data_IF_994939161237
#
_entry.id   IF_994939161237
#
_cell.length_a   1.000
_cell.length_b   1.000
_cell.length_c   1.000
_cell.angle_alpha   90.00
_cell.angle_beta   90.00
_cell.angle_gamma   90.00
#
_symmetry.space_group_name_H-M   'P 1'
#
loop_
_entity.id
_entity.type
_entity.pdbx_description
1 polymer ?
#
# COMPACT_ATOMS: atom_id res chain seq x y z
N UNK A 1 17.84 53.72 5.97
CA UNK A 1 17.22 52.72 5.78
C UNK A 1 18.37 51.82 6.93
N UNK A 2 18.29 51.11 7.33
CA UNK A 2 19.00 50.09 8.57
C UNK A 2 19.38 48.84 7.38
N UNK A 3 20.55 48.70 7.06
CA UNK A 3 21.32 47.83 6.32
C UNK A 3 21.08 46.64 7.48
N UNK A 4 20.38 45.97 7.37
CA UNK A 4 20.51 44.38 8.02
C UNK A 4 21.57 43.51 7.06
N UNK A 5 22.70 43.27 7.74
CA UNK A 5 23.53 42.24 7.56
C UNK A 5 23.36 40.81 6.73
N UNK A 6 23.52 40.24 6.06
CA UNK A 6 23.03 39.65 5.12
C UNK A 6 23.21 38.21 5.51
N UNK A 7 24.10 38.17 6.36
CA UNK A 7 24.44 36.85 7.46
C UNK A 7 23.01 36.51 8.34
N UNK A 8 23.08 37.80 9.28
CA UNK A 8 21.31 37.73 10.30
C UNK A 8 20.41 37.23 9.42
N UNK A 9 20.29 37.64 7.94
CA UNK A 9 18.98 37.45 7.48
C UNK A 9 18.65 35.83 6.80
N UNK A 10 19.89 35.32 6.64
CA UNK A 10 19.95 33.78 6.49
C UNK A 10 19.83 33.02 7.69
N UNK A 11 20.49 33.19 9.10
CA UNK A 11 20.11 33.26 10.38
C UNK A 11 18.06 32.99 10.46
N UNK A 12 17.93 33.65 10.24
CA UNK A 12 16.10 34.20 10.69
C UNK A 12 15.27 33.34 9.60
N UNK A 13 15.80 33.31 8.18
CA UNK A 13 15.44 32.45 7.26
C UNK A 13 15.30 30.81 7.46
N UNK A 14 16.52 30.36 8.46
CA UNK A 14 16.78 28.95 8.28
C UNK A 14 16.21 28.81 10.09
N UNK A 15 16.55 30.18 10.71
CA UNK A 15 15.31 29.54 11.76
C UNK A 15 13.87 29.64 11.31
N UNK A 16 13.43 30.33 10.53
CA UNK A 16 11.72 29.97 9.86
C UNK A 16 11.34 29.14 9.10
N UNK A 17 12.58 28.25 8.40
CA UNK A 17 12.48 27.21 7.99
C UNK A 17 12.87 26.35 9.02
N UNK A 18 13.24 25.81 10.24
CA UNK A 18 13.20 25.18 10.68
C UNK A 18 11.40 24.53 11.54
N UNK A 19 11.19 26.33 11.78
CA UNK A 19 9.88 26.53 12.69
C UNK A 19 8.87 25.64 11.37
N UNK A 20 9.11 26.50 10.19
CA UNK A 20 7.92 25.63 9.11
C UNK A 20 8.17 24.22 9.06
N UNK A 21 9.36 23.60 9.06
CA UNK A 21 9.32 21.99 9.05
C UNK A 21 8.98 21.75 10.35
N UNK A 22 8.53 22.16 11.40
CA UNK A 22 7.72 21.46 12.97
C UNK A 22 6.50 22.14 12.73
N UNK A 23 6.08 23.11 12.04
CA UNK A 23 4.43 23.17 11.82
C UNK A 23 3.76 22.52 10.79
N UNK A 24 4.97 21.40 10.14
CA UNK A 24 3.88 20.51 8.87
C UNK A 24 3.15 19.77 9.50
N UNK A 25 1.92 19.36 8.78
CA UNK A 25 0.55 18.65 9.17
C UNK A 25 0.92 17.16 10.06
N UNK A 26 2.14 17.09 10.17
CA UNK A 26 2.49 15.46 11.03
C UNK A 26 1.87 16.02 12.39
N UNK A 27 1.62 16.69 12.78
CA UNK A 27 1.28 16.96 14.39
C UNK A 27 -0.37 17.49 14.26
N UNK A 28 -1.71 17.34 13.27
CA UNK A 28 -2.09 17.49 12.98
C UNK A 28 -3.26 15.98 13.61
N UNK A 29 -2.25 15.16 13.28
CA UNK A 29 -2.88 13.43 13.71
C UNK A 29 -2.57 13.22 15.55
N UNK A 30 -2.05 14.11 16.00
CA UNK A 30 -1.77 14.73 17.49
C UNK A 30 -2.79 15.35 18.13
N UNK A 31 -4.04 15.49 17.71
CA UNK A 31 -4.92 16.45 18.63
C UNK A 31 -6.28 16.13 18.90
N UNK A 32 -6.00 14.76 18.69
CA UNK A 32 -7.65 14.06 19.76
C UNK A 32 -7.15 12.70 20.49
N UNK A 33 -7.14 12.43 22.01
CA UNK A 33 -7.01 11.16 22.88
C UNK A 33 -5.77 11.28 22.70
N UNK A 34 -5.61 10.41 23.96
CA UNK A 34 -4.58 9.51 24.29
C UNK A 34 -3.59 9.10 23.42
N UNK A 35 -2.27 8.68 23.81
CA UNK A 35 -1.28 8.32 22.87
C UNK A 35 -2.05 6.62 22.95
N UNK A 36 -2.91 7.02 21.79
CA UNK A 36 -3.12 5.09 21.33
C UNK A 36 -1.95 4.63 21.13
N UNK A 37 -1.33 3.47 21.44
CA UNK A 37 -0.35 2.09 21.10
C UNK A 37 -0.12 2.01 19.80
N UNK A 38 1.02 2.06 19.40
CA UNK A 38 0.72 1.59 17.67
C UNK A 38 -0.11 0.07 17.53
N UNK A 39 0.29 -0.39 18.17
CA UNK A 39 -0.35 -1.77 18.70
C UNK A 39 -2.21 -1.74 18.34
N UNK A 40 -1.99 -1.11 19.56
CA UNK A 40 -3.56 -0.92 19.76
C UNK A 40 -4.34 -0.45 18.72
N UNK A 41 -4.35 0.90 17.66
CA UNK A 41 -4.29 1.39 16.32
C UNK A 41 -4.55 0.27 15.33
N UNK A 42 -3.27 -0.55 15.25
CA UNK A 42 -3.09 -1.28 14.24
C UNK A 42 -4.38 -2.39 14.41
N UNK A 43 -4.61 -2.53 15.86
CA UNK A 43 -5.57 -3.72 15.85
C UNK A 43 -7.04 -3.58 15.87
N UNK A 44 -7.29 -2.14 16.08
CA UNK A 44 -8.49 -1.54 15.50
C UNK A 44 -8.93 -1.68 14.19
N UNK A 45 -7.65 -1.22 13.28
CA UNK A 45 -8.04 -1.23 11.53
C UNK A 45 -7.76 -2.72 10.96
N UNK A 46 -7.39 -3.97 11.91
CA UNK A 46 -7.54 -4.65 11.76
C UNK A 46 -8.99 -5.56 12.19
N UNK A 47 -9.42 -5.32 13.20
CA UNK A 47 -10.76 -5.42 13.30
C UNK A 47 -11.75 -4.93 12.38
N UNK A 48 -11.78 -3.39 12.05
CA UNK A 48 -12.71 -2.56 10.97
C UNK A 48 -12.32 -3.48 9.46
N UNK A 49 -10.95 -3.77 9.02
CA UNK A 49 -11.03 -4.55 8.08
C UNK A 49 -11.61 -5.68 7.56
N UNK A 50 -11.94 -6.68 8.64
CA UNK A 50 -12.46 -7.65 8.69
C UNK A 50 -14.00 -7.98 8.59
N UNK A 51 -14.48 -6.80 9.12
CA UNK A 51 -15.78 -6.25 9.24
C UNK A 51 -16.20 -6.02 7.41
N UNK A 52 -15.17 -4.99 7.03
CA UNK A 52 -15.35 -4.49 5.40
C UNK A 52 -15.16 -5.82 4.70
N UNK A 53 -14.21 -6.66 5.16
CA UNK A 53 -13.67 -7.69 4.12
C UNK A 53 -14.96 -8.45 4.08
N UNK A 54 -15.94 -8.66 5.11
CA UNK A 54 -17.19 -9.96 5.02
C UNK A 54 -18.22 -8.99 4.05
N UNK A 55 -18.76 -7.43 4.70
CA UNK A 55 -19.55 -7.33 3.83
C UNK A 55 -19.36 -7.06 2.12
N UNK A 56 -17.87 -6.70 2.01
CA UNK A 56 -17.44 -6.72 0.71
C UNK A 56 -17.51 -8.02 -0.77
N UNK A 57 -17.50 -8.73 0.55
CA UNK A 57 -18.11 -10.21 -0.40
C UNK A 57 -18.91 -11.32 -0.34
N UNK A 58 -19.70 -11.26 0.92
CA UNK A 58 -21.11 -11.01 0.94
C UNK A 58 -22.20 -10.56 -0.53
N UNK A 59 -21.77 -9.43 -0.86
CA UNK A 59 -22.88 -8.59 -1.54
C UNK A 59 -22.31 -8.74 -3.07
N UNK A 60 -22.29 -10.15 -3.37
CA UNK A 60 -21.46 -10.56 -4.70
C UNK A 60 -22.82 -11.57 -5.30
N UNK A 61 -22.77 -11.58 -6.56
CA UNK A 61 -24.07 -12.57 -7.08
C UNK A 61 -23.20 -13.94 -7.59
N UNK A 62 -23.94 -14.79 -7.12
CA UNK A 62 -23.60 -16.05 -6.94
C UNK A 62 -22.87 -16.66 -8.31
N UNK A 63 -23.50 -16.20 -9.26
CA UNK A 63 -22.61 -16.62 -10.72
C UNK A 63 -20.77 -15.86 -10.81
N UNK A 64 -20.70 -14.87 -9.50
CA UNK A 64 -19.25 -14.68 -9.97
C UNK A 64 -18.75 -15.10 -8.85
N UNK A 65 -19.22 -16.38 -7.90
CA UNK A 65 -18.00 -16.78 -6.52
C UNK A 65 -17.02 -17.18 -7.10
N UNK A 66 -16.36 -18.07 -8.46
CA UNK A 66 -15.73 -18.27 -8.96
C UNK A 66 -14.49 -17.16 -9.89
N UNK A 67 -15.02 -16.10 -10.09
CA UNK A 67 -13.87 -15.11 -10.37
C UNK A 67 -13.51 -14.48 -9.06
N UNK A 68 -14.51 -14.18 -8.03
CA UNK A 68 -14.32 -13.69 -6.89
C UNK A 68 -13.07 -14.64 -6.41
N UNK A 69 -12.93 -15.89 -6.78
CA UNK A 69 -11.84 -16.86 -6.01
C UNK A 69 -10.54 -16.47 -6.27
N UNK A 70 -10.67 -16.62 -7.65
CA UNK A 70 -9.62 -15.64 -8.51
C UNK A 70 -9.10 -14.59 -7.94
N UNK A 71 -9.89 -13.65 -7.96
CA UNK A 71 -9.59 -11.98 -7.31
C UNK A 71 -8.96 -11.87 -5.97
N UNK A 72 -9.34 -12.91 -5.11
CA UNK A 72 -8.53 -13.03 -3.69
C UNK A 72 -7.70 -13.86 -4.01
N UNK A 73 -7.33 -14.20 -4.66
CA UNK A 73 -6.09 -14.91 -5.09
C UNK A 73 -4.88 -14.09 -5.18
N UNK A 74 -5.30 -13.10 -6.37
CA UNK A 74 -4.49 -11.78 -6.55
C UNK A 74 -4.66 -10.70 -5.49
N UNK A 75 -5.59 -10.45 -5.03
CA UNK A 75 -5.35 -9.68 -4.21
C UNK A 75 -4.44 -10.28 -2.70
N UNK A 76 -4.24 -11.41 -2.02
CA UNK A 76 -3.45 -11.83 -1.12
C UNK A 76 -1.91 -11.68 -1.90
N UNK A 77 -1.73 -10.75 -2.93
CA UNK A 77 -0.36 -10.83 -3.16
C UNK A 77 0.42 -9.30 -2.21
N UNK A 78 -0.79 -8.93 -1.07
CA UNK A 78 -0.18 -7.79 -0.90
C UNK A 78 1.35 -7.83 0.00
N UNK A 79 1.60 -9.21 -0.46
CA UNK A 79 3.10 -10.07 0.47
C UNK A 79 4.11 -9.10 -0.26
N UNK A 80 3.74 -8.63 -1.33
CA UNK A 80 4.66 -7.73 -2.05
C UNK A 80 5.16 -6.63 -1.16
N UNK A 81 4.32 -5.73 -0.38
CA UNK A 81 5.63 -4.74 0.08
C UNK A 81 6.24 -6.17 1.22
N UNK A 82 6.20 -6.28 1.71
CA UNK A 82 6.93 -6.69 2.66
C UNK A 82 8.33 -7.55 1.87
N UNK A 83 8.17 -7.95 0.20
CA UNK A 83 9.20 -8.47 -0.19
C UNK A 83 9.63 -7.62 -0.99
N UNK A 84 9.26 -6.04 -0.86
CA UNK A 84 9.97 -5.12 -1.20
C UNK A 84 11.01 -4.22 -0.04
N UNK A 85 10.91 -4.34 0.89
CA UNK A 85 11.21 -4.11 2.03
C UNK A 85 12.49 -5.13 2.23
N UNK A 86 12.11 -5.77 2.41
CA UNK A 86 13.12 -7.34 2.18
C UNK A 86 14.59 -7.23 1.37
N UNK A 87 14.09 -6.90 0.05
CA UNK A 87 14.82 -6.73 -1.05
C UNK A 87 15.75 -5.39 -0.39
N UNK A 88 15.04 -4.19 -0.09
CA UNK A 88 15.34 -2.93 0.34
C UNK A 88 16.72 -3.17 1.65
N UNK A 89 16.54 -3.58 2.29
CA UNK A 89 17.30 -3.83 3.51
C UNK A 89 18.57 -3.66 2.98
N UNK A 90 19.65 -2.29 3.07
CA UNK A 90 20.97 -2.19 3.21
C UNK A 90 21.46 -1.06 3.98
N UNK A 91 21.29 -0.88 5.18
CA UNK A 91 22.31 0.14 6.06
C UNK A 91 22.93 -0.04 7.42
N UNK A 92 22.93 -1.18 7.50
CA UNK A 92 23.75 -1.67 8.51
C UNK A 92 23.73 -2.99 9.53
N UNK A 93 23.51 -3.77 8.47
CA UNK A 93 23.75 -5.27 8.86
C UNK A 93 24.63 -6.08 8.01
N UNK A 94 25.98 -6.39 8.40
CA UNK A 94 26.91 -7.28 7.67
C UNK A 94 26.26 -9.01 6.89
N UNK A 95 25.28 -9.02 7.22
CA UNK A 95 24.57 -10.54 7.27
C UNK A 95 23.72 -10.51 6.02
N UNK A 96 23.39 -9.14 5.26
CA UNK A 96 21.92 -8.95 4.58
C UNK A 96 21.95 -9.84 3.13
N UNK A 97 23.07 -10.58 2.65
CA UNK A 97 22.64 -11.67 1.26
C UNK A 97 22.02 -11.94 1.43
N UNK A 98 21.53 -12.65 2.39
CA UNK A 98 20.24 -14.42 2.87
C UNK A 98 18.86 -13.15 2.65
N UNK A 99 18.72 -12.45 3.12
CA UNK A 99 17.65 -11.61 3.37
C UNK A 99 17.31 -11.10 2.12
N UNK A 100 18.59 -10.32 0.98
CA UNK A 100 18.08 -9.99 -0.41
C UNK A 100 17.56 -11.26 -1.14
N UNK A 101 18.47 -12.32 -0.98
CA UNK A 101 17.84 -13.25 -1.71
C UNK A 101 16.91 -14.10 -1.81
N UNK A 102 16.38 -14.14 -0.24
CA UNK A 102 14.53 -14.73 -0.14
C UNK A 102 13.65 -13.72 -0.42
N UNK A 103 14.11 -11.92 -0.61
CA UNK A 103 13.17 -10.86 -0.81
C UNK A 103 13.17 -10.97 -1.88
N UNK A 104 14.12 -11.21 -2.87
CA UNK A 104 14.03 -11.47 -4.35
C UNK A 104 13.48 -11.97 -4.83
N UNK A 105 13.34 -13.33 -4.53
CA UNK A 105 12.11 -14.88 -4.68
C UNK A 105 10.99 -14.70 -4.23
N UNK A 106 10.95 -14.13 -3.00
CA UNK A 106 9.67 -13.18 -2.30
C UNK A 106 8.76 -12.39 -3.69
N UNK A 107 9.50 -11.70 -4.19
CA UNK A 107 9.35 -10.78 -5.27
C UNK A 107 8.61 -10.96 -6.48
N UNK A 108 9.55 -11.99 -7.04
CA UNK A 108 8.81 -12.75 -8.16
C UNK A 108 7.54 -13.43 -7.79
N UNK A 109 7.55 -14.38 -6.92
CA UNK A 109 6.45 -15.16 -6.61
C UNK A 109 5.29 -14.28 -6.13
N UNK A 110 5.25 -12.90 -5.54
CA UNK A 110 4.40 -12.25 -5.49
C UNK A 110 3.85 -11.83 -6.97
N UNK A 111 4.72 -11.56 -8.10
CA UNK A 111 4.48 -11.30 -9.61
C UNK A 111 3.89 -11.80 -10.02
N UNK A 112 4.50 -13.28 -9.67
CA UNK A 112 3.64 -14.37 -10.25
C UNK A 112 1.91 -14.46 -10.17
N UNK A 113 1.70 -14.23 -8.89
CA UNK A 113 -0.01 -14.57 -7.80
C UNK A 113 -0.67 -12.86 -8.89
N UNK A 114 0.05 -11.69 -8.63
CA UNK A 114 -0.67 -10.15 -8.82
C UNK A 114 -0.66 -10.78 -10.64
N UNK A 115 -0.04 -11.26 -11.72
CA UNK A 115 0.16 -11.45 -12.91
C UNK A 115 -1.11 -12.38 -13.46
N UNK A 116 -0.54 -13.61 -13.01
CA UNK A 116 -1.35 -15.04 -12.97
C UNK A 116 -2.91 -14.60 -11.95
N UNK A 117 -3.26 -13.88 -10.98
CA UNK A 117 -4.61 -14.13 -10.86
C UNK A 117 -5.24 -13.15 -11.31
N UNK A 118 -4.77 -12.20 -11.82
CA UNK A 118 -5.45 -10.56 -12.65
C UNK A 118 -5.52 -11.18 -13.92
N UNK A 119 -5.10 -12.22 -14.74
CA UNK A 119 -5.36 -12.64 -16.06
C UNK A 119 -6.31 -13.55 -15.92
N UNK A 120 -6.47 -14.47 -14.91
CA UNK A 120 -6.75 -15.92 -15.21
C UNK A 120 -8.63 -15.30 -14.90
N UNK A 121 -8.84 -14.31 -13.81
CA UNK A 121 -9.56 -13.11 -13.67
C UNK A 121 -10.34 -11.95 -14.56
N UNK A 122 -9.25 -12.08 -15.19
CA UNK A 122 -9.82 -11.06 -16.86
C UNK A 122 -10.31 -12.63 -17.65
N UNK A 123 -9.90 -13.42 -17.66
CA UNK A 123 -10.43 -14.26 -18.90
C UNK A 123 -11.90 -15.05 -18.06
N UNK A 124 -12.39 -14.76 -16.97
CA UNK A 124 -12.94 -15.62 -15.94
C UNK A 124 -14.14 -14.12 -16.47
N UNK A 125 -14.08 -13.07 -16.50
CA UNK A 125 -15.04 -12.02 -16.60
C UNK A 125 -15.56 -11.58 -17.85
N UNK A 126 -14.28 -12.12 -18.94
CA UNK A 126 -14.97 -11.74 -20.45
C UNK A 126 -15.70 -12.74 -21.29
N UNK A 127 -15.94 -14.06 -20.35
CA UNK A 127 -17.45 -15.38 -20.69
C UNK A 127 -18.61 -15.10 -20.17
N UNK A 128 -18.52 -13.46 -19.57
CA UNK A 128 -19.76 -12.91 -18.83
C UNK A 128 -20.13 -11.85 -19.73
N UNK A 129 -19.24 -11.50 -20.43
CA UNK A 129 -19.38 -10.30 -21.71
C UNK A 129 -20.47 -10.82 -22.72
N UNK A 130 -21.34 -10.11 -23.35
CA UNK A 130 -21.85 -10.63 -24.49
C UNK A 130 -21.14 -10.65 -25.45
N UNK A 131 -20.89 -11.59 -26.32
CA UNK A 131 -20.34 -11.58 -27.79
C UNK A 131 -20.81 -10.58 -28.70
N UNK A 132 -20.72 -9.70 -28.87
CA UNK A 132 -20.81 -8.59 -30.13
C UNK A 132 -21.72 -9.72 -31.38
N UNK A 133 -23.59 -9.72 -31.40
CA UNK A 133 -23.44 -10.32 -32.90
C UNK A 133 -22.58 -9.73 -33.71
N UNK A 134 -21.85 -11.10 -34.70
CA UNK A 134 -21.73 -10.71 -35.79
C UNK A 134 -22.56 -9.48 -36.80
N UNK A 135 -22.30 -8.75 -37.25
CA UNK A 135 -23.42 -7.65 -37.88
C UNK A 135 -24.14 -8.79 -38.97
N UNK A 136 -25.00 -9.14 -39.23
CA UNK A 136 -25.71 -9.82 -40.25
C UNK A 136 -25.67 -9.34 -41.32
N UNK A 137 -24.52 -9.63 -42.90
CA UNK A 137 -24.42 -9.39 -44.32
C UNK A 137 -25.03 -10.50 -44.72
#
# INVERSE_FOLDING_TARGET
>A
MRNIPMSMMKSYSAALAVLAIAMMPGTAFAAGGEQVSPFVFEFMVFVIAIFVGYFVVWSVTPALHTPLMSVTNAISSVIVVGALLAVGVNLTASDSFVAKVFGFLALIMAAINIFGGFLVTNRMLAMYKKKEAPAKK
#
